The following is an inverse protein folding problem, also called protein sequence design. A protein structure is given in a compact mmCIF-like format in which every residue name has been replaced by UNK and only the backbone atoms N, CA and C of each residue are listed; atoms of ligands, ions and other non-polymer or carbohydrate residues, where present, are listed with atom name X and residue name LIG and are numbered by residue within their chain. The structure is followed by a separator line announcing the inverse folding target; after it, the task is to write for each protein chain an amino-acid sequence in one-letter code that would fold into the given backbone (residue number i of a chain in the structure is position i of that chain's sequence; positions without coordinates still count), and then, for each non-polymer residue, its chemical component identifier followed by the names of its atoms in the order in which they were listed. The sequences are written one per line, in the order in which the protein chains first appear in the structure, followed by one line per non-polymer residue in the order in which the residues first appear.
data_IF_698869865673
#
_entry.id   IF_698869865673
#
_cell.length_a   1.000
_cell.length_b   1.000
_cell.length_c   1.000
_cell.angle_alpha   90.00
_cell.angle_beta   90.00
_cell.angle_gamma   90.00
#
_symmetry.space_group_name_H-M   'P 1'
#
loop_
_entity.id
_entity.type
_entity.pdbx_description
1 polymer ?
#
# COMPACT_ATOMS: atom_id res chain seq x y z
N UNK A 1 12.96 -2.81 -2.18
CA UNK A 1 12.11 -2.27 -1.45
C UNK A 1 11.73 -1.04 -0.92
N UNK A 2 10.63 -0.40 -0.73
CA UNK A 2 10.00 1.07 -0.49
C UNK A 2 10.09 0.82 1.22
N UNK A 3 9.87 -0.56 1.51
CA UNK A 3 9.82 -0.34 3.30
C UNK A 3 11.04 -0.37 3.88
N UNK A 4 10.32 0.98 5.05
CA UNK A 4 11.77 0.98 5.84
C UNK A 4 12.71 2.47 4.58
N UNK A 5 12.54 2.41 3.37
CA UNK A 5 13.17 3.82 3.02
C UNK A 5 12.47 5.04 2.79
N UNK A 6 10.77 4.83 1.94
CA UNK A 6 9.87 5.68 1.98
C UNK A 6 9.02 5.62 3.35
N UNK A 7 8.60 4.40 3.77
CA UNK A 7 7.99 4.47 5.01
C UNK A 7 8.14 3.24 5.67
N UNK A 8 8.19 3.20 6.92
CA UNK A 8 7.91 2.21 7.89
C UNK A 8 6.73 1.98 8.04
N UNK A 9 6.82 0.63 8.83
CA UNK A 9 5.49 0.04 9.45
C UNK A 9 4.88 0.11 10.78
N UNK A 10 4.12 0.77 11.25
CA UNK A 10 3.80 1.18 12.64
C UNK A 10 2.89 0.33 13.75
N UNK A 11 2.03 -0.23 12.52
CA UNK A 11 1.51 -1.26 13.28
C UNK A 11 0.92 -2.67 11.74
N UNK A 12 0.89 -3.39 12.51
CA UNK A 12 0.32 -4.52 11.23
C UNK A 12 -0.60 -5.67 11.78
N UNK A 13 -1.89 -5.72 12.04
CA UNK A 13 -3.16 -6.55 12.63
C UNK A 13 -3.93 -7.44 11.93
N UNK A 14 -4.44 -7.96 11.97
CA UNK A 14 -5.97 -8.88 11.36
C UNK A 14 -7.30 -8.75 12.13
N UNK A 15 -8.03 -8.60 11.37
CA UNK A 15 -9.46 -8.52 12.20
C UNK A 15 -10.39 -8.92 10.87
N UNK A 16 -11.40 -9.98 11.17
CA UNK A 16 -12.13 -10.29 10.61
C UNK A 16 -11.77 -10.86 8.75
N UNK A 17 -10.84 -11.61 8.48
CA UNK A 17 -10.03 -11.48 7.56
C UNK A 17 -9.76 -10.00 6.41
N UNK A 18 -9.19 -9.13 7.23
CA UNK A 18 -8.70 -8.12 6.67
C UNK A 18 -7.77 -7.65 7.54
N UNK A 19 -6.55 -7.35 6.50
CA UNK A 19 -4.88 -6.86 7.20
C UNK A 19 -4.93 -5.19 7.52
N UNK A 20 -5.17 -4.61 8.99
CA UNK A 20 -5.35 -3.42 9.19
C UNK A 20 -3.62 -2.63 9.43
N UNK A 21 -2.92 -1.88 8.66
CA UNK A 21 -1.42 -1.90 8.41
C UNK A 21 -1.64 0.01 9.26
N UNK A 22 -1.00 0.78 9.75
CA UNK A 22 -0.99 1.70 9.70
C UNK A 22 0.65 1.73 9.56
N UNK A 23 1.03 3.09 8.26
CA UNK A 23 2.62 3.50 7.92
C UNK A 23 2.93 4.56 8.18
N UNK A 24 4.09 5.12 8.42
CA UNK A 24 4.41 6.52 8.40
C UNK A 24 5.12 6.49 6.91
N UNK A 25 4.92 7.37 6.50
CA UNK A 25 6.05 8.30 5.52
C UNK A 25 6.77 8.93 5.90
N UNK A 26 7.75 8.84 4.98
CA UNK A 26 9.21 9.83 5.24
C UNK A 26 9.00 11.04 4.24
N UNK A 27 8.64 12.03 5.10
CA UNK A 27 8.79 13.38 3.58
C UNK A 27 10.12 13.88 2.50
N UNK A 28 11.16 12.91 3.60
CA UNK A 28 12.04 13.60 3.15
C UNK A 28 12.95 12.45 2.16
N UNK A 29 12.09 11.77 1.83
CA UNK A 29 12.88 10.46 0.90
C UNK A 29 12.84 11.22 -1.02
N UNK A 30 13.94 10.71 -1.10
CA UNK A 30 14.02 10.97 -2.67
C UNK A 30 12.94 11.06 -3.85
N UNK A 31 12.56 10.75 -3.95
CA UNK A 31 11.42 10.39 -4.75
C UNK A 31 10.47 11.75 -4.26
N UNK A 32 10.17 12.45 -3.40
CA UNK A 32 9.15 13.27 -3.34
C UNK A 32 10.10 14.75 -3.99
N UNK A 33 11.34 14.53 -4.07
CA UNK A 33 12.03 15.71 -5.04
C UNK A 33 11.69 15.66 -6.68
N UNK A 34 11.38 14.84 -7.05
CA UNK A 34 10.85 14.77 -8.35
C UNK A 34 9.46 14.49 -8.74
N UNK A 35 8.44 14.52 -7.92
CA UNK A 35 7.26 14.14 -7.63
C UNK A 35 6.37 15.17 -6.37
N UNK A 36 5.50 16.03 -6.08
CA UNK A 36 6.30 17.23 -7.69
C UNK A 36 7.30 18.11 -7.11
N UNK A 37 8.44 18.83 -7.69
CA UNK A 37 9.02 19.86 -6.79
C UNK A 37 8.38 21.06 -6.19
N UNK A 38 9.05 20.85 -4.65
CA UNK A 38 7.98 21.98 -3.98
C UNK A 38 6.47 21.55 -3.41
N UNK A 39 6.12 20.44 -4.05
CA UNK A 39 4.87 20.02 -3.59
C UNK A 39 4.58 18.28 -3.77
N UNK A 40 4.82 17.97 -2.29
CA UNK A 40 5.47 16.30 -2.41
C UNK A 40 4.26 15.31 -2.78
N UNK A 41 3.90 14.49 -3.31
CA UNK A 41 3.13 14.10 -3.79
C UNK A 41 3.41 12.76 -3.78
N UNK A 42 2.60 11.25 -3.48
CA UNK A 42 3.01 9.83 -3.03
C UNK A 42 2.55 9.30 -4.43
N UNK A 43 3.30 9.04 -5.06
CA UNK A 43 3.02 8.20 -6.44
C UNK A 43 1.92 7.34 -6.53
N UNK A 44 0.65 7.07 -7.33
CA UNK A 44 0.29 5.86 -7.42
C UNK A 44 0.76 4.65 -7.27
N UNK A 45 1.88 4.29 -8.39
CA UNK A 45 2.65 3.12 -8.10
C UNK A 45 3.02 2.47 -6.73
N UNK A 46 3.45 3.32 -6.16
CA UNK A 46 4.43 3.43 -4.67
C UNK A 46 3.14 2.80 -3.81
N UNK A 47 2.06 3.52 -4.37
CA UNK A 47 1.07 2.98 -3.21
C UNK A 47 0.84 1.45 -3.34
N UNK A 48 0.92 1.32 -4.59
CA UNK A 48 0.76 -0.54 -5.05
C UNK A 48 1.26 -0.63 -4.76
N UNK A 49 2.77 -0.09 -4.77
CA UNK A 49 4.05 -1.66 -4.17
C UNK A 49 3.95 -1.51 -2.53
N UNK A 50 3.33 -0.73 -1.90
CA UNK A 50 3.16 -0.37 -0.88
C UNK A 50 2.20 -1.79 -0.24
N UNK A 51 1.24 -2.04 -1.27
CA UNK A 51 0.03 -2.82 -0.59
C UNK A 51 0.70 -4.50 -0.60
N UNK A 52 1.87 -4.50 -1.73
CA UNK A 52 2.44 -5.87 -2.15
C UNK A 52 3.31 -5.93 -0.73
N UNK A 53 4.20 -5.44 -0.42
CA UNK A 53 4.82 -5.03 0.12
C UNK A 53 4.44 -5.52 1.99
N UNK A 54 3.45 -4.87 2.03
CA UNK A 54 2.64 -5.18 3.48
C UNK A 54 2.00 -6.19 3.74
N UNK A 55 1.11 -6.96 2.62
CA UNK A 55 0.63 -7.96 2.10
C UNK A 55 1.91 -9.47 2.07
N UNK A 56 3.30 -9.18 1.70
CA UNK A 56 4.46 -9.76 1.92
C UNK A 56 4.58 -10.13 3.58
N UNK A 57 4.64 -8.98 4.14
CA UNK A 57 5.01 -9.09 5.58
C UNK A 57 4.48 -9.64 6.46
N UNK A 58 3.20 -9.06 6.11
CA UNK A 58 2.12 -9.97 7.15
C UNK A 58 2.20 -11.81 6.62
N UNK A 59 1.86 -12.18 5.02
CA UNK A 59 1.88 -13.71 4.78
C UNK A 59 3.33 -14.27 4.78
N UNK A 60 4.48 -13.16 4.90
CA UNK A 60 5.61 -14.17 5.11
C UNK A 60 6.18 -14.82 3.88
N UNK A 61 5.89 -14.30 2.14
CA UNK A 61 5.27 -14.09 1.35
C UNK A 61 6.21 -13.23 0.37
N UNK A 62 7.05 -13.29 -1.01
CA UNK A 62 6.98 -12.37 -1.59
C UNK A 62 5.91 -11.93 -3.14
N UNK A 63 5.09 -11.33 -2.98
CA UNK A 63 4.40 -11.42 -3.97
C UNK A 63 4.78 -10.24 -5.47
N UNK A 64 4.05 -9.99 -6.37
CA UNK A 64 3.71 -9.47 -7.62
C UNK A 64 2.40 -9.59 -7.18
N UNK A 65 1.85 -8.01 -8.38
CA UNK A 65 0.65 -7.82 -8.99
C UNK A 65 0.56 -8.49 -10.06
N UNK A 66 -0.81 -9.44 -10.22
CA UNK A 66 -1.20 -10.22 -12.04
C UNK A 66 -1.22 -9.08 -12.69
N UNK A 67 -1.33 -8.86 -14.02
CA UNK A 67 -1.81 -7.95 -14.70
C UNK A 67 -3.61 -7.65 -14.87
N UNK A 68 -3.59 -6.70 -15.14
CA UNK A 68 -4.98 -6.16 -15.38
C UNK A 68 -5.54 -5.51 -13.70
N UNK A 69 -4.84 -4.95 -12.80
CA UNK A 69 -5.36 -4.52 -11.63
C UNK A 69 -6.93 -3.63 -11.95
N UNK A 70 -7.13 -3.68 -10.80
CA UNK A 70 -8.06 -2.36 -10.52
C UNK A 70 -8.35 -1.31 -9.33
N UNK A 71 -8.00 -0.11 -10.00
CA UNK A 71 -7.47 0.57 -8.85
C UNK A 71 -7.98 2.20 -8.85
N UNK A 72 -8.39 2.83 -7.75
CA UNK A 72 -9.50 4.35 -8.15
C UNK A 72 -8.48 5.45 -7.48
N UNK A 73 -7.81 6.04 -8.10
CA UNK A 73 -7.22 7.11 -6.87
C UNK A 73 -8.51 8.06 -7.16
N UNK A 74 -8.24 8.53 -5.31
CA UNK A 74 -9.61 9.60 -5.66
C UNK A 74 -8.99 10.44 -4.93
N UNK A 75 -7.87 10.67 -4.00
CA UNK A 75 -7.49 11.54 -3.97
C UNK A 75 -5.72 11.75 -3.68
N UNK A 76 -4.92 12.62 -3.69
CA UNK A 76 -3.56 12.42 -3.57
C UNK A 76 -2.81 12.76 -2.39
N UNK A 77 -1.91 11.73 -1.75
CA UNK A 77 -1.35 11.91 -0.38
C UNK A 77 0.10 12.64 -0.35
N UNK A 78 -0.66 13.59 0.55
CA UNK A 78 0.89 14.70 0.66
C UNK A 78 1.41 14.18 1.81
N UNK A 79 2.28 13.73 1.72
CA UNK A 79 3.43 13.38 3.45
C UNK A 79 4.06 14.17 4.55
N UNK A 80 3.55 15.05 3.93
CA UNK A 80 3.93 16.33 5.02
C UNK A 80 3.02 16.71 5.37
N UNK A 81 1.61 16.98 4.91
CA UNK A 81 0.28 16.38 5.66
C UNK A 81 0.09 15.24 6.87
N UNK A 82 0.35 14.25 5.51
CA UNK A 82 -0.51 13.09 6.48
C UNK A 82 0.45 12.14 6.58
N UNK A 83 1.54 12.12 7.53
CA UNK A 83 2.37 11.44 7.31
C UNK A 83 2.42 10.23 8.04
N UNK A 84 1.36 9.54 8.37
CA UNK A 84 0.73 8.60 9.26
C UNK A 84 -0.58 8.35 8.18
N UNK A 85 -0.47 7.04 7.42
CA UNK A 85 -1.47 6.42 6.37
C UNK A 85 -1.79 5.18 6.90
N UNK A 86 -3.17 4.79 6.59
CA UNK A 86 -4.14 3.60 7.00
C UNK A 86 -3.99 2.63 6.01
N UNK A 87 -3.63 1.11 5.99
CA UNK A 87 -4.53 0.50 4.57
C UNK A 87 -5.35 -0.40 5.00
N UNK A 88 -6.37 -1.00 4.61
CA UNK A 88 -7.35 -2.05 5.05
C UNK A 88 -7.14 -3.11 3.95
N UNK A 89 -6.74 -4.23 4.05
CA UNK A 89 -6.70 -5.26 2.98
C UNK A 89 -7.20 -6.29 3.15
N UNK A 90 -8.56 -6.34 2.59
CA UNK A 90 -9.27 -7.87 2.25
C UNK A 90 -8.83 -8.78 1.47
N UNK A 91 -8.31 -9.95 2.25
CA UNK A 91 -7.93 -11.08 1.38
C UNK A 91 -8.52 -11.91 1.43
N UNK A 92 -8.57 -12.94 0.21
CA UNK A 92 -9.25 -14.28 -0.15
C UNK A 92 -8.00 -14.98 -1.13
N UNK A 93 -7.85 -16.06 -0.57
CA UNK A 93 -6.99 -17.05 -0.66
C UNK A 93 -7.63 -17.81 -2.06
N UNK A 94 -6.78 -17.87 -3.30
CA UNK A 94 -7.52 -18.58 -4.28
C UNK A 94 -6.41 -20.12 -4.34
N UNK A 95 -6.17 -20.67 -5.38
CA UNK A 95 -5.38 -21.96 -5.50
C UNK A 95 -4.27 -21.54 -5.30
N UNK A 96 -3.84 -20.38 -6.67
CA UNK A 96 -1.99 -19.96 -7.06
C UNK A 96 -1.54 -18.82 -6.67
N UNK A 97 -2.96 -18.03 -5.91
CA UNK A 97 -3.17 -16.44 -6.03
C UNK A 97 -3.51 -15.92 -4.76
N UNK A 98 -3.96 -14.98 -4.41
CA UNK A 98 -4.44 -14.13 -3.40
C UNK A 98 -5.03 -12.89 -3.57
N UNK A 99 -6.30 -13.05 -3.77
CA UNK A 99 -7.54 -11.55 -4.45
C UNK A 99 -7.21 -10.60 -3.29
N UNK A 100 -7.18 -9.87 -3.65
CA UNK A 100 -7.07 -8.37 -2.69
C UNK A 100 -7.37 -7.42 -3.20
N UNK A 101 -8.29 -6.96 -1.98
CA UNK A 101 -9.37 -5.52 -2.23
C UNK A 101 -8.98 -4.82 -0.68
N UNK A 102 -9.05 -3.55 -0.64
CA UNK A 102 -9.38 -2.70 0.47
C UNK A 102 -9.15 -1.06 -0.25
N UNK A 103 -8.90 -0.13 1.04
CA UNK A 103 -8.33 1.13 0.61
C UNK A 103 -7.18 1.69 1.16
N UNK A 104 -6.56 2.53 1.16
CA UNK A 104 -5.98 3.62 1.77
C UNK A 104 -6.38 4.90 2.10
N UNK A 105 -6.43 4.93 3.38
CA UNK A 105 -7.40 6.16 3.73
C UNK A 105 -6.52 6.64 5.13
N UNK A 106 -7.22 7.79 5.18
CA UNK A 106 -6.77 8.66 7.11
C UNK A 106 -7.92 9.27 7.32
N UNK A 107 -8.78 8.57 8.63
CA UNK A 107 -9.80 9.09 9.15
C UNK A 107 -11.01 8.55 8.16
N UNK A 108 -11.92 9.63 7.56
CA UNK A 108 -12.81 9.14 6.93
C UNK A 108 -12.39 9.70 5.38
N UNK A 109 -11.20 10.02 5.37
CA UNK A 109 -10.88 10.28 3.96
C UNK A 109 -10.14 9.05 3.20
N UNK A 110 -10.24 8.72 2.16
CA UNK A 110 -10.31 7.63 1.61
C UNK A 110 -9.25 8.29 -0.16
N UNK A 111 -8.27 7.74 -0.17
CA UNK A 111 -7.17 8.13 -1.04
C UNK A 111 -7.34 7.15 -2.05
N UNK A 112 -7.36 5.79 -1.90
CA UNK A 112 -6.97 5.04 -2.91
C UNK A 112 -8.35 3.63 -2.72
N UNK A 113 -9.25 3.14 -3.61
CA UNK A 113 -9.28 1.90 -3.22
C UNK A 113 -8.53 0.86 -4.48
N UNK A 114 -8.61 -0.71 -3.90
CA UNK A 114 -8.17 -1.32 -4.92
C UNK A 114 -8.90 -2.77 -4.97
N UNK A 115 -8.62 -3.62 -6.04
CA UNK A 115 -9.13 -4.84 -6.20
C UNK A 115 -7.72 -5.13 -7.49
N UNK A 116 -7.09 -6.44 -6.44
CA UNK A 116 -6.07 -6.52 -6.65
C UNK A 116 -5.55 -8.07 -6.85
N UNK A 117 -5.16 -9.10 -7.87
CA UNK A 117 -5.01 -10.60 -7.62
C UNK A 117 -3.29 -10.32 -6.92
N UNK A 118 -2.96 -10.76 -6.55
CA UNK A 118 -1.35 -11.10 -5.96
C UNK A 118 -0.71 -12.52 -6.25
N UNK A 119 0.33 -13.00 -7.41
CA UNK A 119 0.58 -14.05 -7.06
C UNK A 119 2.40 -13.93 -6.52
N UNK A 120 2.05 -15.07 -5.64
CA UNK A 120 3.43 -15.73 -4.75
C UNK A 120 4.59 -15.97 -6.03
N UNK A 121 5.88 -14.87 -5.60
CA UNK A 121 6.47 -15.31 -6.44
C UNK A 121 7.83 -16.75 -6.19
N UNK A 122 8.09 -17.44 -7.27
CA UNK A 122 8.76 -18.56 -6.49
C UNK A 122 10.18 -18.42 -5.67
N UNK A 123 10.07 -19.79 -5.11
CA UNK A 123 11.39 -19.14 -3.99
C UNK A 123 12.66 -19.81 -4.46
#
# INVERSE_FOLDING_TARGET
LLLNELYTIQSLTEKEDAILATVLLRPDDAIFLGHFPGQPVLPGVCMMEMIVEIAGEYFKRQFRIKAGPQVKFLRMIDPTQNPLVNLEIKYQPLESSMAVQGKIFVGPDIFMKFQLVLLSNPV
#
